data_IF_395324776042
#
_entry.id   IF_395324776042
#
_cell.length_a   1.000
_cell.length_b   1.000
_cell.length_c   1.000
_cell.angle_alpha   90.00
_cell.angle_beta   90.00
_cell.angle_gamma   90.00
#
_symmetry.space_group_name_H-M   'P 1'
#
loop_
_entity.id
_entity.type
_entity.pdbx_description
1 polymer ?
#
# COMPACT_ATOMS: atom_id res chain seq x y z
N UNK A 1 76.30 13.08 -27.69
CA UNK A 1 76.70 12.11 -29.14
C UNK A 1 76.19 10.67 -28.26
N UNK A 2 75.30 10.37 -29.00
CA UNK A 2 75.11 9.10 -29.83
C UNK A 2 75.22 7.92 -29.14
N UNK A 3 73.90 7.52 -28.85
CA UNK A 3 73.27 6.00 -29.25
C UNK A 3 73.40 4.75 -28.52
N UNK A 4 72.93 3.79 -27.75
CA UNK A 4 71.58 3.59 -28.36
C UNK A 4 72.25 1.92 -28.81
N UNK A 5 72.30 0.87 -27.73
CA UNK A 5 70.63 -0.14 -27.66
C UNK A 5 71.28 -1.65 -27.98
N UNK A 6 70.70 -2.35 -27.11
CA UNK A 6 70.85 -3.71 -26.85
C UNK A 6 70.68 -4.83 -26.33
N UNK A 7 69.49 -5.39 -26.05
CA UNK A 7 68.84 -7.00 -25.41
C UNK A 7 69.69 -8.29 -25.66
N UNK A 8 69.68 -8.88 -24.25
CA UNK A 8 69.19 -10.01 -24.95
C UNK A 8 69.54 -11.16 -23.40
N UNK A 9 68.16 -11.40 -23.11
CA UNK A 9 68.09 -12.59 -22.62
C UNK A 9 68.20 -13.41 -21.63
N UNK A 10 67.34 -13.72 -20.33
CA UNK A 10 67.58 -15.31 -19.55
C UNK A 10 67.98 -16.68 -19.03
N UNK A 11 68.07 -17.40 -18.00
CA UNK A 11 66.97 -17.35 -16.77
C UNK A 11 68.22 -18.01 -16.03
N UNK A 12 67.50 -18.25 -14.83
CA UNK A 12 67.73 -18.99 -13.98
C UNK A 12 66.52 -19.43 -12.81
N UNK A 13 65.58 -20.24 -11.90
CA UNK A 13 64.40 -20.87 -11.52
C UNK A 13 65.68 -21.27 -10.08
N UNK A 14 65.20 -20.76 -9.01
CA UNK A 14 64.45 -22.28 -7.44
C UNK A 14 63.28 -21.33 -6.98
N UNK A 15 62.53 -22.73 -7.34
CA UNK A 15 62.27 -23.51 -6.62
C UNK A 15 61.95 -23.80 -5.54
N UNK A 16 60.38 -23.74 -4.81
CA UNK A 16 60.04 -25.40 -3.93
C UNK A 16 58.52 -25.38 -3.66
N UNK A 17 58.20 -25.74 -4.49
CA UNK A 17 57.52 -27.47 -3.69
C UNK A 17 56.05 -26.99 -2.87
N UNK A 18 55.03 -26.85 -3.58
CA UNK A 18 54.25 -28.39 -4.15
C UNK A 18 53.41 -28.92 -2.71
N UNK A 19 52.14 -28.69 -2.69
CA UNK A 19 51.22 -30.17 -3.71
C UNK A 19 49.47 -29.77 -3.13
N UNK A 20 48.66 -30.52 -4.04
CA UNK A 20 47.12 -30.81 -4.86
C UNK A 20 46.50 -29.75 -4.56
N UNK A 21 45.99 -29.20 -6.12
CA UNK A 21 44.56 -28.86 -6.11
C UNK A 21 43.70 -29.91 -6.14
N UNK A 22 42.85 -29.56 -5.51
CA UNK A 22 41.41 -30.32 -5.26
C UNK A 22 40.35 -29.25 -5.88
N UNK A 23 40.12 -29.72 -7.06
CA UNK A 23 38.87 -29.44 -7.60
C UNK A 23 37.58 -29.16 -6.03
N UNK A 24 36.73 -28.26 -6.35
CA UNK A 24 35.69 -28.13 -5.50
C UNK A 24 34.47 -28.48 -6.50
N UNK A 25 33.43 -29.30 -5.93
CA UNK A 25 32.15 -29.67 -6.84
C UNK A 25 31.49 -28.75 -7.72
N UNK A 26 30.92 -28.66 -8.76
CA UNK A 26 30.20 -28.19 -9.33
C UNK A 26 28.75 -27.98 -8.15
N UNK A 27 28.92 -26.83 -7.78
CA UNK A 27 28.17 -26.03 -6.78
C UNK A 27 26.91 -25.45 -7.82
N UNK A 28 25.95 -26.66 -8.47
CA UNK A 28 24.52 -25.87 -9.18
C UNK A 28 23.90 -25.39 -7.76
N UNK A 29 24.23 -24.45 -7.30
CA UNK A 29 23.15 -22.96 -6.91
C UNK A 29 22.13 -22.97 -7.93
N UNK A 30 21.25 -22.86 -7.91
CA UNK A 30 20.27 -22.26 -8.30
C UNK A 30 20.50 -20.68 -8.69
N UNK A 31 20.64 -20.09 -9.75
CA UNK A 31 20.87 -18.63 -10.09
C UNK A 31 19.78 -18.23 -9.49
N UNK A 32 20.40 -17.41 -8.01
CA UNK A 32 19.38 -16.59 -7.59
C UNK A 32 19.18 -15.48 -8.51
N UNK A 33 17.84 -16.06 -8.71
CA UNK A 33 17.16 -15.34 -9.64
C UNK A 33 16.92 -13.75 -8.54
N UNK A 34 17.68 -12.68 -8.67
CA UNK A 34 17.42 -11.55 -7.81
C UNK A 34 16.00 -10.62 -8.67
N UNK A 35 15.57 -11.04 -8.46
CA UNK A 35 14.06 -10.89 -8.90
C UNK A 35 13.99 -8.93 -8.53
N UNK A 36 14.14 -8.32 -9.77
CA UNK A 36 14.28 -6.93 -9.72
C UNK A 36 12.55 -6.67 -9.33
N UNK A 37 12.21 -5.82 -8.34
CA UNK A 37 10.94 -5.42 -7.57
C UNK A 37 10.66 -4.55 -8.40
N UNK A 38 9.80 -5.08 -9.87
CA UNK A 38 9.05 -5.16 -11.14
C UNK A 38 7.77 -4.17 -10.61
N UNK A 39 7.86 -2.96 -10.18
CA UNK A 39 6.49 -2.16 -9.97
C UNK A 39 6.11 -2.28 -11.74
N UNK A 40 4.65 -2.45 -11.70
CA UNK A 40 4.30 -2.88 -12.84
C UNK A 40 3.20 -1.33 -13.23
N UNK A 41 2.96 -0.80 -12.69
CA UNK A 41 2.24 0.73 -11.99
C UNK A 41 2.83 1.26 -10.89
N UNK A 42 2.90 3.26 -11.49
CA UNK A 42 3.54 4.10 -10.72
C UNK A 42 2.52 4.62 -10.30
N UNK A 43 2.60 3.72 -8.66
CA UNK A 43 1.37 4.82 -7.61
C UNK A 43 2.60 6.09 -7.24
N UNK A 44 3.53 5.99 -7.23
CA UNK A 44 4.53 7.64 -6.87
C UNK A 44 3.65 9.11 -7.83
N UNK A 45 3.66 8.51 -9.16
CA UNK A 45 3.27 9.26 -10.27
C UNK A 45 2.22 9.67 -9.83
N UNK A 46 0.76 9.64 -9.13
CA UNK A 46 -0.23 9.38 -9.27
C UNK A 46 -0.56 10.79 -7.73
N UNK A 47 0.65 10.58 -7.09
CA UNK A 47 0.56 11.35 -5.52
C UNK A 47 2.07 12.46 -5.79
N UNK A 48 1.85 12.90 -6.95
CA UNK A 48 2.89 13.81 -7.58
C UNK A 48 1.92 15.58 -7.39
N UNK A 49 2.97 16.34 -7.55
CA UNK A 49 2.10 17.84 -6.95
C UNK A 49 1.26 17.45 -8.03
N UNK A 50 1.76 17.71 -9.35
CA UNK A 50 1.24 17.74 -10.53
C UNK A 50 -0.74 17.25 -10.36
N UNK A 51 -0.95 16.23 -9.71
CA UNK A 51 -2.18 15.90 -9.85
C UNK A 51 -3.07 16.56 -8.69
N UNK A 52 -2.51 17.16 -7.76
CA UNK A 52 -4.01 17.30 -7.09
C UNK A 52 -4.95 18.91 -7.59
N UNK A 53 -6.35 18.85 -7.37
CA UNK A 53 -6.83 19.95 -8.08
C UNK A 53 -7.86 20.15 -6.63
N UNK A 54 -8.11 21.29 -6.17
CA UNK A 54 -9.02 21.94 -5.61
C UNK A 54 -10.46 20.71 -5.46
N UNK A 55 -11.14 20.38 -4.26
CA UNK A 55 -12.38 19.77 -3.92
C UNK A 55 -12.18 18.28 -4.17
N UNK A 56 -10.68 17.78 -4.66
CA UNK A 56 -10.57 16.07 -4.20
C UNK A 56 -10.49 15.82 -2.91
N UNK A 57 -10.62 14.81 -2.40
CA UNK A 57 -10.52 14.18 -1.18
C UNK A 57 -9.64 13.25 -1.34
N UNK A 58 -9.26 13.24 -0.14
CA UNK A 58 -7.36 12.12 -0.50
C UNK A 58 -7.20 11.32 0.82
N UNK A 59 -6.76 10.17 1.39
CA UNK A 59 -6.14 9.65 2.35
C UNK A 59 -4.62 10.36 2.47
N UNK A 60 -4.61 10.09 3.70
CA UNK A 60 -3.61 10.47 4.50
C UNK A 60 -2.52 9.58 5.24
N UNK A 61 -1.62 9.38 5.72
CA UNK A 61 -0.63 8.83 6.61
C UNK A 61 -0.77 8.93 7.77
N UNK A 62 -1.48 8.07 8.63
CA UNK A 62 -1.63 8.38 9.92
C UNK A 62 -0.20 8.44 10.92
N UNK A 63 0.20 8.88 12.11
CA UNK A 63 1.27 9.28 12.67
C UNK A 63 1.83 7.91 13.19
N UNK A 64 0.55 7.19 13.80
CA UNK A 64 0.96 5.53 14.48
C UNK A 64 1.43 4.37 13.62
N UNK A 65 1.18 4.38 12.65
CA UNK A 65 1.78 3.01 11.82
C UNK A 65 2.20 3.84 10.32
N UNK A 66 1.93 4.72 9.86
CA UNK A 66 2.29 5.35 8.33
C UNK A 66 1.26 4.79 7.29
N UNK A 67 0.36 4.39 7.71
CA UNK A 67 -1.28 3.88 6.95
C UNK A 67 -2.41 4.78 6.35
N UNK A 68 -2.81 4.71 5.39
CA UNK A 68 -3.54 5.83 4.67
C UNK A 68 -5.02 5.79 5.31
N UNK A 69 -4.81 6.29 7.13
CA UNK A 69 -6.47 5.98 7.74
C UNK A 69 -7.10 7.68 7.68
N UNK A 70 -6.81 8.57 7.44
CA UNK A 70 -7.17 10.02 7.53
C UNK A 70 -7.74 10.17 6.10
N UNK A 71 -9.20 11.42 5.93
CA UNK A 71 -9.20 11.84 4.86
C UNK A 71 -9.12 13.48 5.10
N UNK A 72 -8.74 14.08 3.95
CA UNK A 72 -8.51 15.13 3.75
C UNK A 72 -9.37 15.44 2.41
N UNK A 73 -10.15 17.14 2.35
CA UNK A 73 -10.15 17.75 1.12
C UNK A 73 -9.45 18.88 0.59
N UNK A 74 -8.89 18.82 -0.25
CA UNK A 74 -7.97 20.08 -1.09
C UNK A 74 -9.43 21.20 -1.71
N UNK A 75 -9.02 22.21 -0.53
CA UNK A 75 -9.57 23.38 -1.00
C UNK A 75 -9.02 24.09 -2.17
N UNK A 76 -7.73 24.26 -1.73
CA UNK A 76 -6.93 25.21 -3.33
C UNK A 76 -5.52 24.23 -3.01
N UNK A 77 -4.66 24.46 -4.38
CA UNK A 77 -3.71 24.35 -4.77
C UNK A 77 -3.39 25.57 -5.29
N UNK A 78 -1.90 25.78 -4.99
CA UNK A 78 -1.26 27.46 -5.32
C UNK A 78 0.26 26.78 -5.64
N UNK A 79 0.43 27.12 -6.90
CA UNK A 79 1.46 26.42 -7.38
C UNK A 79 3.01 27.62 -7.80
N UNK A 80 2.35 29.43 -6.92
CA UNK A 80 3.46 29.97 -7.65
C UNK A 80 3.36 31.33 -6.15
N UNK A 81 4.87 31.15 -5.32
CA UNK A 81 5.65 31.58 -5.90
C UNK A 81 6.54 30.19 -5.76
N UNK A 82 5.79 29.38 -4.51
CA UNK A 82 5.75 27.87 -4.27
C UNK A 82 4.84 27.20 -3.96
N UNK A 83 4.47 25.86 -4.39
CA UNK A 83 3.62 24.95 -4.33
C UNK A 83 3.23 25.19 -2.99
N UNK A 84 2.05 24.95 -2.70
CA UNK A 84 1.20 24.96 -1.51
C UNK A 84 -0.20 24.33 -1.46
N UNK A 85 -0.59 23.64 -0.70
CA UNK A 85 -1.75 22.90 -0.55
C UNK A 85 -2.29 22.90 0.72
N UNK A 86 -3.46 23.81 0.36
CA UNK A 86 -4.54 24.06 1.60
C UNK A 86 -5.67 22.88 1.97
N UNK A 87 -5.68 22.03 2.42
CA UNK A 87 -6.46 21.34 3.25
C UNK A 87 -7.64 21.29 4.38
N UNK A 88 -8.54 20.57 4.69
CA UNK A 88 -9.18 20.61 5.71
C UNK A 88 -9.44 19.14 5.84
N UNK A 89 -8.84 19.17 6.88
CA UNK A 89 -9.27 16.99 7.29
C UNK A 89 -11.32 16.67 7.86
N UNK A 90 -10.90 16.09 7.42
CA UNK A 90 -12.93 15.29 7.37
C UNK A 90 -12.73 14.37 8.55
N UNK A 91 -14.10 15.16 9.63
CA UNK A 91 -14.08 14.34 10.80
C UNK A 91 -15.10 13.07 10.53
N UNK A 92 -14.99 12.27 10.94
CA UNK A 92 -16.15 11.18 11.45
C UNK A 92 -17.71 11.71 11.84
N UNK A 93 -18.45 11.72 11.44
CA UNK A 93 -19.61 12.70 11.48
C UNK A 93 -20.83 11.57 12.22
N UNK A 94 -20.77 10.21 11.76
CA UNK A 94 -21.68 9.34 12.24
C UNK A 94 -20.82 8.11 11.33
N UNK A 95 -21.52 6.94 12.25
CA UNK A 95 -21.48 5.70 11.35
C UNK A 95 -22.90 4.91 11.64
N UNK A 96 -22.89 4.19 10.66
CA UNK A 96 -24.56 3.35 10.49
C UNK A 96 -25.05 2.66 11.63
N UNK A 97 -26.48 2.47 11.83
CA UNK A 97 -27.05 2.53 13.62
C UNK A 97 -26.05 1.20 13.80
N UNK A 98 -25.78 0.12 13.22
CA UNK A 98 -25.66 -1.21 13.58
C UNK A 98 -24.25 -1.26 14.09
N UNK A 99 -23.17 -0.41 13.47
CA UNK A 99 -21.73 -0.84 13.67
C UNK A 99 -21.43 -1.00 15.45
N UNK A 100 -20.65 -1.63 15.27
CA UNK A 100 -19.53 -1.67 16.83
C UNK A 100 -18.98 -0.98 16.57
N UNK A 101 -18.70 -0.02 17.91
CA UNK A 101 -18.05 1.41 17.77
C UNK A 101 -16.44 0.66 18.55
N UNK A 102 -15.05 1.10 18.31
CA UNK A 102 -14.28 0.89 18.85
C UNK A 102 -14.17 0.89 20.46
N UNK A 103 -14.04 0.76 21.33
CA UNK A 103 -13.48 0.85 23.19
C UNK A 103 -12.64 1.83 23.25
N UNK A 104 -11.64 1.97 22.56
CA UNK A 104 -10.65 2.93 22.19
C UNK A 104 -11.29 4.33 21.50
N UNK A 105 -12.02 5.07 21.98
CA UNK A 105 -12.19 5.93 21.09
C UNK A 105 -10.67 7.14 20.33
N UNK A 106 -9.18 6.63 20.43
CA UNK A 106 -8.72 7.12 19.75
C UNK A 106 -8.34 6.60 18.28
N UNK A 107 -8.82 5.28 18.39
CA UNK A 107 -9.08 4.21 17.30
C UNK A 107 -9.46 5.28 15.54
N UNK A 108 -8.50 5.14 14.91
CA UNK A 108 -9.01 5.87 13.34
C UNK A 108 -10.31 4.66 12.84
N UNK A 109 -11.06 5.25 12.43
CA UNK A 109 -12.35 5.34 11.92
C UNK A 109 -11.62 5.35 10.07
N UNK A 110 -12.17 4.90 9.24
CA UNK A 110 -12.08 4.97 7.78
C UNK A 110 -13.14 4.61 7.04
N UNK A 111 -14.21 3.97 7.56
CA UNK A 111 -15.66 3.67 6.85
C UNK A 111 -16.40 4.64 8.17
N UNK A 112 -17.67 5.41 7.13
CA UNK A 112 -18.60 5.74 7.59
C UNK A 112 -18.83 7.34 6.96
N UNK A 113 -19.83 8.06 7.32
CA UNK A 113 -20.10 9.58 7.59
C UNK A 113 -19.36 10.14 7.52
N UNK A 114 -18.37 11.40 6.94
CA UNK A 114 -17.77 12.33 7.32
C UNK A 114 -17.97 13.73 7.10
N UNK A 115 -17.86 14.56 8.04
CA UNK A 115 -18.07 15.83 7.78
C UNK A 115 -17.00 16.52 7.77
N UNK A 116 -16.90 17.88 7.19
CA UNK A 116 -16.06 19.13 6.54
C UNK A 116 -16.68 20.05 7.64
N UNK A 117 -15.52 20.00 8.18
CA UNK A 117 -16.39 20.89 9.83
C UNK A 117 -15.87 22.31 9.25
N UNK A 118 -16.77 23.08 8.93
CA UNK A 118 -16.96 24.74 8.77
C UNK A 118 -16.18 25.43 10.00
N UNK A 119 -15.46 26.36 9.72
CA UNK A 119 -14.77 27.26 10.74
C UNK A 119 -13.00 26.31 11.61
N UNK A 120 -12.68 25.50 10.63
CA UNK A 120 -11.77 24.70 11.36
C UNK A 120 -10.54 24.84 10.35
N UNK A 121 -9.56 25.23 11.30
CA UNK A 121 -8.41 25.20 11.05
C UNK A 121 -8.07 24.79 9.30
N UNK A 122 -7.52 25.30 8.75
CA UNK A 122 -7.09 25.34 7.15
C UNK A 122 -5.39 24.84 6.75
N UNK A 123 -5.01 23.90 7.04
CA UNK A 123 -3.79 23.14 7.42
C UNK A 123 -2.81 23.85 5.71
N UNK A 124 -2.10 24.55 5.74
CA UNK A 124 -1.24 24.88 4.20
C UNK A 124 0.12 24.26 4.54
N UNK A 125 -0.10 22.91 3.29
CA UNK A 125 1.59 21.96 3.28
C UNK A 125 2.14 22.48 2.13
N UNK A 126 3.48 22.23 1.91
CA UNK A 126 4.14 23.00 0.77
C UNK A 126 5.05 21.27 0.40
N UNK A 127 4.31 20.26 0.69
CA UNK A 127 4.93 19.39 0.87
C UNK A 127 3.76 17.92 0.90
N UNK A 128 3.76 16.91 0.05
CA UNK A 128 2.67 16.14 -0.14
C UNK A 128 3.29 14.55 0.20
N UNK A 129 3.76 14.55 0.84
CA UNK A 129 4.67 13.01 1.62
C UNK A 129 3.60 12.39 2.75
N UNK A 130 2.44 12.96 2.62
CA UNK A 130 1.86 12.64 3.71
C UNK A 130 0.23 11.99 3.14
N UNK A 131 0.16 11.97 2.04
CA UNK A 131 -0.55 11.53 0.75
C UNK A 131 -0.40 10.47 0.54
N UNK A 132 -1.57 9.28 0.64
CA UNK A 132 -1.35 7.95 -0.26
C UNK A 132 -2.41 8.04 -1.54
N UNK A 133 -3.22 8.38 -1.72
CA UNK A 133 -4.42 8.15 -3.00
C UNK A 133 -5.49 9.00 -2.76
N UNK A 134 -5.79 9.60 -3.94
CA UNK A 134 -7.21 10.13 -4.33
C UNK A 134 -8.55 9.16 -3.48
N UNK A 135 -9.75 9.33 -3.05
CA UNK A 135 -10.55 8.35 -2.33
C UNK A 135 -12.23 9.17 -2.84
N UNK A 136 -12.64 8.36 -3.82
CA UNK A 136 -14.17 8.50 -4.26
C UNK A 136 -15.24 8.37 -3.21
N UNK A 137 -14.89 9.73 -2.52
CA UNK A 137 -16.37 9.80 -1.84
C UNK A 137 -17.64 9.96 -2.45
N UNK A 138 -18.86 9.15 -1.75
CA UNK A 138 -19.75 10.08 -1.77
C UNK A 138 -20.35 11.24 -1.46
N UNK A 139 -20.10 12.04 -1.94
CA UNK A 139 -20.93 13.41 -1.49
C UNK A 139 -22.75 13.10 -1.60
N UNK A 140 -23.20 14.07 0.02
CA UNK A 140 -24.40 14.22 0.23
C UNK A 140 -25.06 15.20 -1.09
N UNK A 141 -26.14 14.60 -1.44
CA UNK A 141 -27.19 15.60 -2.62
C UNK A 141 -27.79 16.67 -1.58
N UNK A 142 -28.05 16.58 -0.49
CA UNK A 142 -28.77 17.16 0.61
C UNK A 142 -27.65 18.39 1.52
N UNK A 143 -26.39 18.03 1.73
CA UNK A 143 -25.25 18.83 2.29
C UNK A 143 -23.82 18.25 1.64
N UNK A 144 -23.61 19.49 1.43
CA UNK A 144 -21.97 19.49 0.10
C UNK A 144 -21.05 19.21 1.34
N UNK A 145 -20.91 19.32 2.51
CA UNK A 145 -20.23 19.14 3.63
C UNK A 145 -20.18 17.72 4.39
N UNK A 146 -20.90 16.67 3.81
CA UNK A 146 -21.11 15.56 3.98
C UNK A 146 -20.48 14.84 3.04
N UNK A 147 -20.16 13.60 3.56
CA UNK A 147 -19.18 12.58 2.58
C UNK A 147 -19.46 11.23 3.37
N UNK A 148 -20.02 10.06 2.57
CA UNK A 148 -20.00 8.36 3.04
C UNK A 148 -18.57 8.22 2.09
N UNK A 149 -17.96 7.81 3.15
CA UNK A 149 -16.64 6.59 2.86
C UNK A 149 -17.25 4.99 3.31
N UNK A 150 -17.45 4.20 1.97
CA UNK A 150 -17.37 3.03 2.60
C UNK A 150 -16.75 1.89 1.63
N UNK A 151 -16.86 0.80 1.67
CA UNK A 151 -16.13 0.08 1.10
C UNK A 151 -17.55 -0.11 -0.30
N UNK A 152 -16.78 -0.61 -1.50
CA UNK A 152 -17.40 -0.68 -2.86
C UNK A 152 -17.11 -2.23 -3.67
N UNK A 153 -18.07 -2.72 -4.01
CA UNK A 153 -17.59 -3.89 -5.07
C UNK A 153 -15.95 -3.22 -5.85
N UNK A 154 -15.66 -4.19 -5.80
CA UNK A 154 -13.80 -4.15 -6.66
C UNK A 154 -12.70 -3.15 -6.37
N UNK A 155 -13.27 -2.23 -4.83
CA UNK A 155 -12.60 -2.09 -4.30
C UNK A 155 -11.73 -3.12 -3.48
N UNK A 156 -10.16 -2.42 -2.98
CA UNK A 156 -9.08 -3.66 -2.43
C UNK A 156 -8.74 -2.88 -0.98
N UNK A 157 -9.12 -3.34 0.28
CA UNK A 157 -9.08 -3.03 1.41
C UNK A 157 -7.99 -3.70 2.54
N UNK A 158 -7.40 -3.29 3.04
CA UNK A 158 -6.86 -3.67 3.99
C UNK A 158 -7.59 -4.02 4.99
N UNK A 159 -7.73 -5.30 6.08
CA UNK A 159 -8.93 -5.60 7.15
C UNK A 159 -7.86 -5.86 8.46
N UNK A 160 -8.63 -5.58 9.36
CA UNK A 160 -7.91 -5.70 10.57
C UNK A 160 -7.84 -7.21 10.87
N UNK A 161 -6.76 -8.28 10.71
CA UNK A 161 -6.69 -9.57 11.45
C UNK A 161 -7.43 -9.57 12.84
N UNK A 162 -8.10 -10.81 13.24
CA UNK A 162 -8.45 -11.24 14.23
C UNK A 162 -9.01 -10.04 15.28
N UNK A 163 -9.96 -9.28 14.13
CA UNK A 163 -10.70 -7.81 14.67
C UNK A 163 -11.14 -8.63 16.12
N UNK A 164 -11.27 -7.47 16.88
CA UNK A 164 -12.23 -6.70 17.79
C UNK A 164 -12.08 -5.96 18.10
N UNK A 165 -13.77 -4.85 18.93
CA UNK A 165 -13.79 -3.42 19.24
C UNK A 165 -13.06 -3.25 20.34
N UNK A 166 -11.97 -4.09 20.98
CA UNK A 166 -11.05 -3.48 22.37
C UNK A 166 -9.63 -3.21 21.58
N UNK A 167 -9.40 -3.36 20.36
CA UNK A 167 -8.40 -3.19 19.81
C UNK A 167 -7.84 -1.51 20.03
N UNK A 168 -6.54 -1.33 21.05
CA UNK A 168 -6.46 -0.14 21.37
C UNK A 168 -5.15 0.70 20.08
N UNK A 169 -5.31 2.08 20.20
CA UNK A 169 -4.78 2.36 19.36
C UNK A 169 -3.38 2.60 19.40
N UNK A 170 -2.59 2.17 20.80
CA UNK A 170 -0.82 1.82 21.33
C UNK A 170 -0.66 0.42 20.27
N UNK A 171 -1.44 -0.19 20.04
CA UNK A 171 -1.42 -1.93 19.67
C UNK A 171 -1.19 -1.81 18.19
N UNK A 172 -1.37 -0.51 17.28
CA UNK A 172 -1.86 -0.40 15.74
C UNK A 172 0.03 -1.50 14.87
N UNK A 173 0.82 -1.13 15.66
CA UNK A 173 1.99 -1.05 15.06
C UNK A 173 2.03 -2.52 15.36
N UNK A 174 1.70 -3.60 15.85
CA UNK A 174 1.77 -4.66 16.45
C UNK A 174 0.62 -5.35 15.34
N UNK A 175 -0.22 -4.75 15.04
CA UNK A 175 -1.32 -5.32 14.15
C UNK A 175 -1.57 -6.37 13.00
N UNK A 176 -1.73 -6.99 13.05
CA UNK A 176 -1.75 -7.87 11.59
C UNK A 176 -2.87 -7.64 10.63
N UNK A 177 -2.73 -7.51 9.61
CA UNK A 177 -3.45 -7.20 7.88
C UNK A 177 -3.79 -8.39 7.68
N UNK A 178 -4.90 -8.65 6.45
CA UNK A 178 -5.50 -9.12 5.54
C UNK A 178 -6.00 -8.33 4.51
N UNK A 179 -5.57 -8.64 3.15
CA UNK A 179 -5.73 -7.68 1.91
C UNK A 179 -7.12 -8.57 1.42
N UNK A 180 -8.12 -7.98 1.26
CA UNK A 180 -9.14 -8.13 0.61
C UNK A 180 -9.51 -7.63 -0.64
N UNK A 181 -10.32 -7.94 -2.06
CA UNK A 181 -11.29 -7.79 -2.78
C UNK A 181 -12.63 -7.80 -2.36
N UNK A 182 -13.57 -6.12 -1.77
CA UNK A 182 -14.86 -6.71 -1.75
C UNK A 182 -15.65 -6.92 -3.42
N UNK A 183 -16.33 -7.81 -3.16
CA UNK A 183 -16.95 -8.90 -3.99
C UNK A 183 -18.73 -8.42 -4.13
N UNK A 184 -18.93 -7.68 -2.94
CA UNK A 184 -20.38 -7.47 -2.61
C UNK A 184 -20.43 -6.45 -1.63
N UNK A 185 -21.39 -5.00 -1.76
CA UNK A 185 -21.63 -4.16 -0.81
C UNK A 185 -23.27 -4.32 -0.41
N UNK A 186 -24.04 -5.31 -0.16
CA UNK A 186 -25.18 -5.33 -0.02
C UNK A 186 -25.42 -4.96 1.74
N UNK A 187 -26.43 -4.19 1.95
CA UNK A 187 -26.69 -3.60 3.08
C UNK A 187 -26.93 -4.07 4.66
N UNK A 188 -26.69 -5.13 4.21
CA UNK A 188 -26.80 -6.58 5.17
C UNK A 188 -26.04 -7.35 5.60
N UNK A 189 -24.75 -7.42 4.50
CA UNK A 189 -23.57 -7.40 5.08
C UNK A 189 -22.91 -7.02 3.40
N UNK A 190 -21.21 -7.42 3.96
CA UNK A 190 -20.40 -6.93 2.24
C UNK A 190 -19.41 -8.78 2.26
N UNK A 191 -19.58 -9.23 0.90
CA UNK A 191 -18.63 -10.19 0.55
C UNK A 191 -17.58 -9.80 0.37
N UNK A 192 -16.39 -10.66 0.82
CA UNK A 192 -15.08 -10.37 0.75
C UNK A 192 -14.29 -11.50 -0.13
N UNK A 193 -13.21 -11.34 -1.05
CA UNK A 193 -12.57 -12.57 -1.41
C UNK A 193 -11.30 -12.24 -0.47
N UNK A 194 -10.48 -13.11 -0.16
CA UNK A 194 -8.93 -13.24 0.15
C UNK A 194 -8.12 -13.27 -0.45
N UNK A 195 -7.14 -11.97 -0.55
CA UNK A 195 -6.14 -11.74 -1.53
C UNK A 195 -4.88 -12.15 -1.00
N UNK A 196 -3.88 -12.97 -1.14
CA UNK A 196 -2.36 -13.54 -1.20
C UNK A 196 -1.62 -13.39 -1.88
N UNK A 197 -0.58 -12.86 -1.27
CA UNK A 197 0.56 -12.26 -2.07
C UNK A 197 1.25 -13.26 -2.56
N UNK A 198 2.18 -12.96 -4.56
CA UNK A 198 2.35 -13.75 -4.74
C UNK A 198 3.86 -14.07 -4.61
N UNK A 199 3.79 -15.27 -4.14
CA UNK A 199 5.47 -15.32 -4.37
C UNK A 199 6.64 -15.00 -5.02
N UNK A 200 7.66 -14.22 -4.66
CA UNK A 200 8.71 -13.59 -5.67
C UNK A 200 8.27 -12.40 -5.71
N UNK A 201 6.92 -11.67 -5.47
CA UNK A 201 6.56 -10.61 -5.64
C UNK A 201 6.50 -9.45 -4.28
N UNK A 202 6.92 -7.98 -4.45
CA UNK A 202 6.64 -7.50 -3.04
C UNK A 202 5.02 -7.46 -3.02
N UNK A 203 4.21 -6.64 -4.07
CA UNK A 203 3.25 -5.70 -4.73
C UNK A 203 2.44 -6.40 -5.40
N UNK A 204 2.32 -7.68 -5.83
CA UNK A 204 1.17 -8.59 -6.35
C UNK A 204 0.85 -9.59 -5.31
N UNK A 205 -0.69 -9.36 -5.78
CA UNK A 205 -1.45 -10.36 -4.49
C UNK A 205 -2.33 -10.87 -6.13
N UNK A 206 -2.67 -12.46 -5.40
CA UNK A 206 -3.78 -13.22 -6.40
C UNK A 206 -4.93 -13.72 -5.44
N UNK A 207 -5.95 -14.32 -5.65
CA UNK A 207 -7.22 -14.84 -5.08
C UNK A 207 -6.25 -15.98 -4.00
N UNK A 208 -6.91 -15.89 -2.76
CA UNK A 208 -6.22 -16.70 -2.11
C UNK A 208 -6.96 -18.23 -1.89
N UNK A 209 -6.65 -19.19 -2.38
CA UNK A 209 -7.32 -20.62 -2.67
C UNK A 209 -7.18 -21.56 -1.90
N UNK A 210 -7.86 -22.35 -1.15
CA UNK A 210 -7.24 -23.26 0.07
C UNK A 210 -8.82 -24.69 -0.69
N UNK A 211 -7.77 -25.60 -1.01
CA UNK A 211 -8.62 -26.87 -1.48
C UNK A 211 -9.43 -26.58 -2.76
N UNK A 212 -8.64 -25.90 -3.59
CA UNK A 212 -9.36 -25.40 -5.01
C UNK A 212 -10.38 -24.93 -5.33
N UNK A 213 -10.74 -24.20 -3.93
CA UNK A 213 -11.72 -22.86 -4.08
C UNK A 213 -11.09 -21.84 -3.31
N UNK A 214 -12.06 -20.41 -4.08
CA UNK A 214 -11.82 -19.52 -3.36
C UNK A 214 -12.38 -19.06 -2.06
N UNK A 215 -10.85 -18.68 -1.05
CA UNK A 215 -10.95 -18.21 0.40
C UNK A 215 -12.24 -16.86 0.18
N UNK A 216 -13.43 -16.76 0.50
CA UNK A 216 -14.12 -15.65 0.85
C UNK A 216 -14.50 -15.59 2.10
N UNK A 217 -15.05 -14.48 2.78
CA UNK A 217 -15.80 -14.18 3.86
C UNK A 217 -16.83 -13.06 3.73
N UNK A 218 -18.05 -13.49 4.49
CA UNK A 218 -19.08 -12.26 4.94
C UNK A 218 -18.62 -11.60 6.04
N UNK A 219 -18.72 -10.47 5.72
CA UNK A 219 -18.25 -9.46 6.99
C UNK A 219 -19.66 -8.58 7.37
N UNK A 220 -20.32 -8.96 8.62
CA UNK A 220 -21.90 -8.43 8.61
C UNK A 220 -21.39 -6.88 8.91
N UNK A 221 -22.39 -5.87 8.77
CA UNK A 221 -22.84 -4.74 8.84
C UNK A 221 -22.22 -4.46 9.97
N UNK A 222 -21.92 -4.78 10.97
CA UNK A 222 -22.16 -4.43 12.69
C UNK A 222 -20.39 -4.63 12.92
N UNK A 223 -19.30 -5.44 11.44
CA UNK A 223 -17.84 -5.41 12.00
C UNK A 223 -17.33 -4.19 10.56
N UNK A 224 -18.26 -3.00 10.22
CA UNK A 224 -17.53 -2.13 9.58
C UNK A 224 -16.18 -1.70 9.95
N UNK A 225 -16.00 -1.61 10.75
CA UNK A 225 -14.51 -0.83 11.35
C UNK A 225 -13.57 -2.19 11.26
N UNK A 226 -14.00 -3.40 10.77
CA UNK A 226 -12.81 -4.38 10.51
C UNK A 226 -11.86 -4.01 9.42
N UNK A 227 -12.63 -2.86 8.22
CA UNK A 227 -11.81 -2.33 7.41
C UNK A 227 -11.37 -1.32 7.75
N UNK A 228 -9.80 -1.53 7.60
CA UNK A 228 -8.80 -0.61 8.27
C UNK A 228 -8.15 0.71 7.22
N UNK A 229 -8.24 0.35 6.00
CA UNK A 229 -8.23 1.29 4.87
C UNK A 229 -7.87 0.98 3.52
N UNK A 230 -8.31 1.87 2.53
CA UNK A 230 -8.12 1.24 1.09
C UNK A 230 -6.81 0.91 0.83
N UNK A 231 -6.49 0.21 -0.07
CA UNK A 231 -5.44 0.10 -0.66
C UNK A 231 -5.03 0.21 -2.04
N UNK A 232 -4.61 1.36 -2.79
CA UNK A 232 -4.73 1.51 -4.41
C UNK A 232 -4.11 0.37 -4.75
N UNK A 233 -4.62 -0.21 -6.05
CA UNK A 233 -4.39 -1.33 -6.83
C UNK A 233 -4.76 -1.13 -8.42
N UNK A 234 -4.04 -1.66 -8.64
CA UNK A 234 -3.74 -1.73 -10.81
C UNK A 234 -3.81 -3.23 -10.87
N UNK A 235 -5.18 -3.49 -11.61
CA UNK A 235 -5.19 -4.44 -11.72
C UNK A 235 -4.51 -5.20 -13.24
N UNK A 236 -4.00 -6.03 -13.35
CA UNK A 236 -2.43 -6.36 -14.41
C UNK A 236 -3.38 -7.74 -15.52
N UNK A 237 -3.44 -6.70 -16.57
CA UNK A 237 -4.00 -7.38 -17.91
C UNK A 237 -3.28 -8.14 -19.14
N UNK A 238 -1.95 -7.79 -19.14
CA UNK A 238 -1.13 -8.60 -20.06
C UNK A 238 0.31 -8.54 -19.92
N UNK A 239 1.09 -8.03 -18.81
CA UNK A 239 2.32 -7.87 -18.43
C UNK A 239 2.74 -9.32 -18.34
N UNK A 240 4.38 -9.28 -18.06
CA UNK A 240 5.13 -10.41 -18.26
C UNK A 240 4.52 -11.57 -19.22
N UNK A 241 3.96 -11.00 -20.36
CA UNK A 241 3.31 -12.03 -21.41
C UNK A 241 2.43 -12.80 -20.72
N UNK A 242 1.64 -12.28 -19.88
CA UNK A 242 -0.07 -12.78 -19.35
C UNK A 242 -0.11 -13.63 -18.35
N UNK A 243 1.56 -13.58 -17.83
CA UNK A 243 1.78 -15.22 -16.37
C UNK A 243 1.36 -14.59 -15.35
N UNK A 244 0.68 -12.74 -14.92
CA UNK A 244 0.42 -12.33 -13.83
C UNK A 244 -1.13 -11.56 -13.99
N UNK A 245 -2.01 -12.37 -15.48
CA UNK A 245 -3.55 -11.89 -15.70
C UNK A 245 -3.94 -12.16 -14.66
N UNK A 246 -5.14 -11.38 -14.11
CA UNK A 246 -6.29 -11.26 -13.60
C UNK A 246 -5.36 -10.79 -12.06
N UNK A 247 -4.06 -10.61 -11.31
CA UNK A 247 -3.52 -10.11 -10.70
C UNK A 247 -3.53 -8.89 -10.23
N UNK A 248 -3.43 -8.39 -8.85
CA UNK A 248 -3.63 -6.99 -8.53
C UNK A 248 -1.71 -6.66 -8.09
N UNK A 249 -1.71 -5.41 -8.63
CA UNK A 249 -0.42 -4.56 -7.86
C UNK A 249 -0.96 -3.45 -7.02
N UNK A 250 -0.40 -3.90 -5.84
CA UNK A 250 -1.02 -2.86 -4.37
C UNK A 250 0.31 -1.81 -4.63
N UNK A 251 -0.37 -0.38 -3.91
CA UNK A 251 0.81 0.15 -3.95
C UNK A 251 1.86 -0.23 -2.34
N UNK A 252 2.85 -0.39 -2.35
CA UNK A 252 3.25 -1.24 -0.71
C UNK A 252 3.26 -0.23 0.47
N UNK A 253 3.37 1.39 0.22
CA UNK A 253 2.93 2.67 1.12
C UNK A 253 1.67 1.94 1.71
N UNK A 254 0.63 1.40 1.44
CA UNK A 254 -0.31 0.91 1.89
C UNK A 254 -0.56 0.11 2.37
N UNK A 255 0.58 -0.73 2.24
CA UNK A 255 0.44 -2.11 2.99
C UNK A 255 1.48 -1.83 4.37
N UNK A 256 0.52 -2.67 5.10
CA UNK A 256 1.44 -2.67 6.67
C UNK A 256 2.72 -3.98 6.31
N UNK A 257 4.25 -3.25 7.16
CA UNK A 257 5.37 -4.10 7.06
C UNK A 257 5.09 -5.72 7.57
N UNK A 258 4.20 -5.69 8.42
CA UNK A 258 3.83 -7.69 8.22
C UNK A 258 3.35 -8.14 7.25
N UNK A 259 2.53 -7.51 6.41
CA UNK A 259 2.43 -7.60 5.30
C UNK A 259 3.42 -8.33 3.95
N UNK A 260 4.71 -7.00 4.53
CA UNK A 260 5.17 -7.15 3.53
C UNK A 260 6.39 -8.39 3.86
N UNK A 261 6.45 -8.80 4.74
CA UNK A 261 7.60 -9.80 5.62
C UNK A 261 6.72 -10.92 5.85
N UNK A 262 5.72 -11.45 5.67
CA UNK A 262 5.23 -13.13 5.41
C UNK A 262 4.87 -13.74 3.98
#
# INVERSE_FOLDING_TARGET
>A
MIEGGGEEAVPVVRSNQARLHRSPPASSEPDCVVIPNFEFHDFTAERSEGKFTAGQIWSLNCREEGLPKYYAKIQKVEWRPVFKLQINKLELDSLPENVTQWRDKRMPVTCGRFTLKEGQQRETLTKVNGFSHQIKAQQESSNKTKYTILPKTGDIWAMYKNWSDAIKVTSLKKCGYEVVEVLDDDESHIEVMMLERVEGFTSVFKEKVEGGVDVRKTIPRCELLRFSHYVPAFRLTGERGGAVRGYVELDCTALSRNLLRS
#
